data_IF_013281395822
#
_entry.id   IF_013281395822
#
_cell.length_a   1.000
_cell.length_b   1.000
_cell.length_c   1.000
_cell.angle_alpha   90.00
_cell.angle_beta   90.00
_cell.angle_gamma   90.00
#
_symmetry.space_group_name_H-M   'P 1'
#
loop_
_entity.id
_entity.type
_entity.pdbx_description
1 polymer ?
#
# COMPACT_ATOMS: atom_id res chain seq x y z
N UNK A 1 -5.51 1.69 -6.77
CA UNK A 1 -5.62 2.59 -8.40
C UNK A 1 -6.08 2.03 -9.35
N UNK A 2 -5.07 0.46 -9.61
CA UNK A 2 -5.48 -0.69 -10.63
C UNK A 2 -6.67 -1.28 -10.50
N UNK A 3 -7.22 -1.57 -9.43
CA UNK A 3 -8.37 -2.23 -9.06
C UNK A 3 -9.55 -1.39 -9.27
N UNK A 4 -9.12 -0.10 -8.73
CA UNK A 4 -9.84 0.92 -8.63
C UNK A 4 -10.64 1.56 -10.36
N UNK A 5 -9.60 1.63 -10.77
CA UNK A 5 -9.99 1.65 -12.74
C UNK A 5 -10.30 0.19 -13.55
N UNK A 6 -10.21 -0.66 -12.79
CA UNK A 6 -10.81 -2.36 -13.26
C UNK A 6 -9.95 -2.39 -14.25
N UNK A 7 -8.67 -2.50 -14.18
CA UNK A 7 -7.55 -2.70 -15.14
C UNK A 7 -7.04 -3.75 -14.54
N UNK A 8 -6.52 -4.85 -15.59
CA UNK A 8 -6.06 -5.77 -14.92
C UNK A 8 -4.41 -5.76 -14.39
N UNK A 9 -4.23 -5.94 -13.27
CA UNK A 9 -3.07 -6.21 -12.31
C UNK A 9 -1.68 -6.48 -13.14
N UNK A 10 -1.83 -7.51 -14.38
CA UNK A 10 -0.59 -8.27 -15.09
C UNK A 10 -0.21 -7.54 -15.80
N UNK A 11 -1.36 -6.24 -16.18
CA UNK A 11 -0.46 -5.53 -16.96
C UNK A 11 0.59 -4.32 -17.18
N UNK A 12 0.83 -4.71 -15.48
CA UNK A 12 2.12 -3.40 -14.69
C UNK A 12 3.07 -4.63 -15.62
N UNK A 13 3.06 -6.02 -16.05
CA UNK A 13 4.37 -6.51 -16.65
C UNK A 13 4.63 -5.87 -18.40
N UNK A 14 4.00 -5.30 -18.92
CA UNK A 14 3.87 -4.16 -19.76
C UNK A 14 3.61 -2.79 -20.08
N UNK A 15 3.10 -2.42 -19.04
CA UNK A 15 2.61 -0.98 -19.13
C UNK A 15 3.29 -0.50 -17.58
N UNK A 16 3.43 0.89 -17.36
CA UNK A 16 4.09 1.77 -16.54
C UNK A 16 2.61 2.66 -16.32
N UNK A 17 2.91 3.02 -14.85
CA UNK A 17 1.88 3.87 -14.45
C UNK A 17 1.84 5.09 -15.18
N UNK A 18 2.94 5.66 -16.21
CA UNK A 18 2.44 6.80 -17.08
C UNK A 18 1.28 6.36 -18.33
N UNK A 19 1.29 4.94 -18.47
CA UNK A 19 0.92 4.40 -19.22
C UNK A 19 -0.39 4.36 -19.23
N UNK A 20 -1.27 4.03 -17.76
CA UNK A 20 -2.12 4.26 -16.99
C UNK A 20 -2.77 5.42 -16.92
N UNK A 21 -1.76 6.28 -16.76
CA UNK A 21 -2.26 7.67 -16.21
C UNK A 21 -2.98 8.23 -17.91
N UNK A 22 -2.33 8.09 -18.75
CA UNK A 22 -2.34 8.50 -19.69
C UNK A 22 -3.80 8.05 -20.63
N UNK A 23 -3.88 6.59 -20.63
CA UNK A 23 -5.15 5.60 -21.10
C UNK A 23 -6.32 6.09 -19.99
N UNK A 24 -6.21 6.46 -18.79
CA UNK A 24 -7.16 6.49 -18.10
C UNK A 24 -7.79 7.86 -18.55
N UNK A 25 -6.75 9.34 -18.14
CA UNK A 25 -7.14 10.55 -18.54
C UNK A 25 -8.14 10.52 -20.28
N UNK A 26 -7.33 9.78 -20.93
CA UNK A 26 -8.27 9.69 -22.55
C UNK A 26 -9.60 9.42 -22.58
N UNK A 27 -9.68 7.84 -21.78
CA UNK A 27 -11.31 7.38 -21.77
C UNK A 27 -12.01 8.77 -20.63
N UNK A 28 -11.75 9.33 -20.19
CA UNK A 28 -12.77 9.98 -18.86
C UNK A 28 -12.91 11.35 -19.38
N UNK A 29 -11.93 11.99 -20.58
CA UNK A 29 -11.46 12.82 -20.81
C UNK A 29 -11.29 14.22 -19.91
N UNK A 30 -10.63 13.90 -19.11
CA UNK A 30 -10.42 15.20 -18.22
C UNK A 30 -8.14 14.79 -17.72
N UNK A 31 -8.05 15.90 -17.54
CA UNK A 31 -6.77 15.98 -17.23
C UNK A 31 -5.93 15.44 -16.31
N UNK A 32 -5.74 14.45 -15.99
CA UNK A 32 -4.97 13.48 -14.89
C UNK A 32 -3.26 13.43 -15.10
N UNK A 33 -2.72 13.69 -14.17
CA UNK A 33 -0.99 13.45 -13.96
C UNK A 33 -0.96 11.75 -13.46
N UNK A 34 0.00 11.23 -13.76
CA UNK A 34 0.64 9.62 -12.71
C UNK A 34 0.43 10.28 -11.57
N UNK A 35 0.82 11.83 -10.80
CA UNK A 35 1.13 11.76 -9.35
C UNK A 35 -0.32 12.28 -9.05
N UNK A 36 -1.41 12.78 -9.76
CA UNK A 36 -3.05 12.51 -9.59
C UNK A 36 -3.21 11.31 -9.02
N UNK A 37 -3.18 10.20 -9.90
CA UNK A 37 -3.25 9.17 -9.85
C UNK A 37 -2.92 8.08 -8.91
N UNK A 38 -1.86 8.48 -8.29
CA UNK A 38 -0.41 7.95 -7.47
C UNK A 38 -1.42 8.37 -6.24
N UNK A 39 -1.89 10.04 -5.89
CA UNK A 39 -2.38 10.53 -4.51
C UNK A 39 -3.35 9.80 -3.97
N UNK A 40 -4.96 9.64 -5.63
CA UNK A 40 -5.36 9.07 -5.05
C UNK A 40 -5.60 7.65 -5.08
N UNK A 41 -4.80 6.59 -5.44
CA UNK A 41 -4.23 4.94 -4.41
C UNK A 41 -4.24 5.24 -3.32
N UNK A 42 -3.14 6.07 -3.15
CA UNK A 42 -2.89 6.38 -1.24
C UNK A 42 -4.00 6.92 -0.38
N UNK A 43 -4.74 8.16 -0.71
CA UNK A 43 -6.20 8.01 -0.23
C UNK A 43 -7.69 7.09 -0.19
N UNK A 44 -7.63 6.13 -1.24
CA UNK A 44 -7.94 4.80 -0.89
C UNK A 44 -7.47 4.06 0.02
N UNK A 45 -6.11 3.85 -0.11
CA UNK A 45 -5.35 2.73 0.65
C UNK A 45 -6.02 3.29 2.40
N UNK A 46 -5.61 4.76 2.92
CA UNK A 46 -5.39 5.46 4.25
C UNK A 46 -7.27 4.96 4.39
N UNK A 47 -8.06 5.07 3.69
CA UNK A 47 -9.67 5.89 3.96
C UNK A 47 -9.89 3.83 4.20
N UNK A 48 -8.93 2.69 3.70
CA UNK A 48 -9.14 1.34 3.98
C UNK A 48 -8.76 1.15 5.64
N UNK A 49 -7.32 1.44 5.17
CA UNK A 49 -6.95 1.51 6.83
C UNK A 49 -7.39 2.06 8.08
N UNK A 50 -8.19 3.02 7.74
CA UNK A 50 -8.58 3.58 8.63
C UNK A 50 -10.14 2.97 9.32
N UNK A 51 -10.83 2.35 8.28
CA UNK A 51 -11.67 1.87 7.86
C UNK A 51 -11.76 0.48 9.12
N UNK A 52 -10.72 -0.56 8.51
CA UNK A 52 -10.31 -1.87 9.50
C UNK A 52 -9.75 -1.55 11.25
N UNK A 53 -9.16 -0.19 11.18
CA UNK A 53 -8.49 0.15 12.77
C UNK A 53 -10.31 0.70 13.40
N UNK A 54 -11.11 1.21 13.04
CA UNK A 54 -12.64 1.51 13.40
C UNK A 54 -13.02 0.30 13.52
N UNK A 55 -13.06 -0.96 13.38
CA UNK A 55 -13.16 -2.13 13.73
C UNK A 55 -12.00 -3.35 14.08
N UNK A 56 -11.50 -2.65 14.81
CA UNK A 56 -10.41 -2.95 15.84
C UNK A 56 -9.40 -3.67 15.23
N UNK A 57 -8.76 -3.68 13.94
CA UNK A 57 -7.44 -4.02 13.54
C UNK A 57 -6.64 -3.61 14.02
N UNK A 58 -5.53 -3.48 14.29
CA UNK A 58 -4.13 -3.08 15.15
C UNK A 58 -2.83 -4.09 14.57
N UNK A 59 -1.34 -3.42 14.97
CA UNK A 59 -0.45 -3.48 14.61
C UNK A 59 -0.24 -4.97 14.56
N UNK A 60 -1.10 -5.66 15.90
CA UNK A 60 -0.88 -7.76 16.09
C UNK A 60 -1.34 -8.26 14.37
N UNK A 61 -2.61 -8.01 13.56
CA UNK A 61 -2.88 -7.86 12.58
C UNK A 61 -1.95 -8.05 11.18
N UNK A 62 -1.10 -7.23 11.61
CA UNK A 62 -0.39 -6.89 10.29
C UNK A 62 1.14 -7.85 10.59
N UNK A 63 1.24 -8.59 11.56
CA UNK A 63 2.19 -9.63 12.05
C UNK A 63 2.39 -11.03 11.03
N UNK A 64 2.91 -11.40 10.52
CA UNK A 64 2.76 -12.79 10.26
C UNK A 64 2.58 -13.77 11.27
N UNK A 65 2.22 -14.99 10.88
CA UNK A 65 2.09 -16.13 11.03
C UNK A 65 3.20 -16.79 11.64
N UNK A 66 3.54 -17.07 13.02
CA UNK A 66 4.82 -17.61 13.54
C UNK A 66 5.58 -18.36 12.89
N UNK A 67 5.19 -19.21 12.11
CA UNK A 67 6.16 -20.16 11.34
C UNK A 67 7.03 -19.44 10.32
N UNK A 68 6.89 -18.26 9.67
CA UNK A 68 7.95 -17.03 9.29
C UNK A 68 8.80 -16.97 10.03
N UNK A 69 8.73 -16.98 11.23
CA UNK A 69 10.01 -16.50 12.12
C UNK A 69 11.00 -17.80 12.47
N UNK A 70 10.42 -18.98 12.84
CA UNK A 70 10.73 -20.35 12.96
C UNK A 70 10.99 -21.34 12.36
N UNK A 71 10.77 -21.45 11.22
CA UNK A 71 10.99 -22.58 10.21
C UNK A 71 11.35 -21.71 8.92
N UNK A 72 12.56 -22.51 8.42
CA UNK A 72 13.11 -22.56 6.97
C UNK A 72 12.18 -22.40 5.80
N UNK A 73 11.93 -21.74 5.14
CA UNK A 73 11.17 -22.22 3.76
C UNK A 73 11.78 -22.97 3.13
N UNK A 74 10.63 -23.06 1.77
CA UNK A 74 11.41 -24.11 0.91
C UNK A 74 12.97 -23.56 0.33
N UNK A 75 14.03 -24.36 -0.11
CA UNK A 75 14.77 -23.95 -0.92
C UNK A 75 15.22 -24.76 -2.11
N UNK A 76 15.39 -23.73 -2.88
CA UNK A 76 15.89 -23.78 -4.19
C UNK A 76 17.56 -23.70 -4.15
N UNK A 77 17.57 -24.90 -5.58
CA UNK A 77 19.53 -24.71 -5.63
C UNK A 77 20.21 -23.61 -5.82
N UNK A 78 21.03 -23.65 -4.86
CA UNK A 78 21.99 -22.28 -4.26
C UNK A 78 21.11 -21.21 -3.87
N UNK A 79 19.55 -21.27 -3.39
CA UNK A 79 19.25 -20.28 -2.05
C UNK A 79 18.34 -21.14 -1.15
N UNK A 80 19.38 -20.14 -0.22
CA UNK A 80 18.71 -20.48 1.51
C UNK A 80 18.11 -19.60 1.54
N UNK A 81 16.53 -20.32 2.22
CA UNK A 81 15.53 -19.45 2.69
C UNK A 81 15.43 -19.57 4.17
N UNK A 82 16.11 -18.73 5.15
CA UNK A 82 16.20 -18.59 6.54
C UNK A 82 15.09 -18.22 6.78
N UNK A 83 14.56 -18.72 8.41
CA UNK A 83 13.51 -18.17 8.14
C UNK A 83 13.52 -16.08 8.81
N UNK A 84 12.97 -15.42 8.89
CA UNK A 84 12.83 -13.97 8.89
C UNK A 84 12.70 -13.59 10.31
N UNK A 85 14.21 -12.33 10.39
CA UNK A 85 14.37 -12.24 11.81
C UNK A 85 12.93 -11.31 11.93
N UNK A 86 12.75 -11.42 13.19
CA UNK A 86 11.27 -10.88 13.99
C UNK A 86 12.08 -9.21 14.49
N UNK A 87 13.29 -9.44 14.87
CA UNK A 87 13.62 -7.53 15.04
C UNK A 87 13.36 -6.55 13.56
N UNK A 88 14.14 -7.48 12.56
CA UNK A 88 14.50 -6.97 11.23
C UNK A 88 12.91 -6.58 10.77
N UNK A 89 12.04 -7.34 10.67
CA UNK A 89 10.54 -7.26 10.29
C UNK A 89 10.06 -6.21 11.03
N UNK A 90 10.09 -6.13 12.04
CA UNK A 90 9.30 -5.05 13.08
C UNK A 90 9.41 -3.53 12.76
N UNK A 91 11.14 -3.55 12.55
CA UNK A 91 11.92 -2.35 12.15
C UNK A 91 11.38 -1.67 10.69
N UNK A 92 11.11 -2.62 9.50
CA UNK A 92 10.61 -2.92 8.57
C UNK A 92 9.44 -2.24 8.82
N UNK A 93 8.33 -2.92 9.62
CA UNK A 93 7.03 -2.05 9.68
C UNK A 93 6.89 -0.78 10.56
N UNK A 94 7.55 -0.30 11.03
CA UNK A 94 7.97 0.42 11.41
C UNK A 94 8.14 1.87 10.51
N UNK A 95 9.18 1.58 9.59
CA UNK A 95 9.00 2.17 8.90
C UNK A 95 8.64 2.20 7.62
N UNK A 96 7.33 1.32 7.53
CA UNK A 96 6.20 0.96 6.80
C UNK A 96 5.56 2.02 6.92
N UNK A 97 4.77 2.47 8.46
CA UNK A 97 4.09 2.91 9.13
C UNK A 97 4.42 4.43 9.46
N UNK A 98 5.83 4.81 9.31
CA UNK A 98 6.37 6.44 9.45
C UNK A 98 6.04 6.49 7.38
N UNK A 99 6.18 5.72 6.70
CA UNK A 99 5.57 6.36 5.19
C UNK A 99 4.13 6.38 5.12
N UNK A 100 3.23 5.54 5.41
CA UNK A 100 1.95 5.51 5.34
C UNK A 100 1.02 6.84 6.32
N UNK A 101 1.82 7.24 7.12
CA UNK A 101 1.42 8.23 8.01
C UNK A 101 0.95 7.64 9.10
N UNK A 102 1.07 6.41 9.52
CA UNK A 102 0.48 6.00 10.64
C UNK A 102 1.41 5.90 11.97
N UNK A 103 0.85 5.81 13.27
CA UNK A 103 1.79 5.60 14.37
C UNK A 103 2.32 4.02 14.83
N UNK A 104 3.24 4.45 15.69
CA UNK A 104 3.96 2.72 16.13
C UNK A 104 2.67 1.45 16.30
N UNK A 105 1.41 2.20 16.70
CA UNK A 105 0.53 0.96 16.91
C UNK A 105 -0.09 0.91 15.35
N UNK A 106 0.18 1.61 14.18
CA UNK A 106 -0.39 1.04 13.05
C UNK A 106 -1.60 2.22 12.75
N UNK A 107 -2.03 3.11 13.78
CA UNK A 107 -2.96 3.94 14.19
C UNK A 107 -2.70 5.44 12.52
N UNK A 108 -3.69 5.60 11.95
CA UNK A 108 -3.67 6.76 10.92
C UNK A 108 -3.53 8.12 11.47
N UNK A 109 -2.38 8.44 11.48
CA UNK A 109 -2.87 9.98 11.97
C UNK A 109 -4.14 11.05 11.71
N UNK A 110 -4.29 11.81 12.48
CA UNK A 110 -5.33 12.63 12.16
C UNK A 110 -4.41 13.61 10.81
N UNK A 111 -3.64 14.06 11.00
CA UNK A 111 -3.00 14.93 9.47
C UNK A 111 -2.98 14.19 8.46
N UNK A 112 -2.45 13.11 8.78
CA UNK A 112 -3.04 12.12 6.96
C UNK A 112 -4.17 11.75 6.82
N UNK A 113 -5.39 11.63 8.00
CA UNK A 113 -6.46 11.51 7.58
C UNK A 113 -7.39 12.31 6.92
N UNK A 114 -6.72 14.00 7.13
CA UNK A 114 -6.98 15.14 6.39
C UNK A 114 -7.09 14.85 5.50
N UNK A 115 -5.87 13.75 4.35
CA UNK A 115 -5.82 13.78 3.01
C UNK A 115 -5.08 14.95 2.44
N UNK A 116 -5.38 15.04 1.16
CA UNK A 116 -4.46 16.13 0.56
C UNK A 116 -6.09 16.80 -0.06
N UNK A 117 -6.11 18.19 0.15
CA UNK A 117 -7.35 18.61 -0.31
C UNK A 117 -7.88 18.13 -1.70
N UNK A 118 -8.09 17.53 -2.20
CA UNK A 118 -8.92 17.08 -3.46
C UNK A 118 -9.82 17.26 -3.89
N UNK A 119 -10.26 18.25 -3.85
CA UNK A 119 -11.15 19.21 -4.49
C UNK A 119 -11.34 20.42 -4.40
N UNK A 120 -10.20 21.19 -4.21
CA UNK A 120 -10.16 22.75 -4.30
C UNK A 120 -10.93 22.94 -6.26
N UNK A 121 -11.77 23.45 -6.17
CA UNK A 121 -12.16 24.04 -7.44
C UNK A 121 -13.09 23.47 -8.89
N UNK A 122 -13.65 22.93 -8.83
CA UNK A 122 -14.92 23.37 -10.01
C UNK A 122 -15.90 23.35 -9.64
#
# INVERSE_FOLDING_TARGET
>A
MVDSIGACKFAFLAASLEEYARGFAAVIGLPLSTQDLLHRGDAIYTLERRINMLRGFTRKDDMLPERFYREPGTAGPGIETPPIDMAVYEDALDRYYRIRGCDPDGIVTDERAKGPKTCAGR
#
